data_IF_619882976934
#
_entry.id   IF_619882976934
#
_cell.length_a   1.000
_cell.length_b   1.000
_cell.length_c   1.000
_cell.angle_alpha   90.00
_cell.angle_beta   90.00
_cell.angle_gamma   90.00
#
_symmetry.space_group_name_H-M   'P 1'
#
loop_
_entity.id
_entity.type
_entity.pdbx_description
1 polymer ?
#
# COMPACT_ATOMS: atom_id res chain seq x y z
N UNK A 1 13.54 16.35 -13.47
CA UNK A 1 12.84 15.60 -12.33
C UNK A 1 12.66 14.24 -13.14
N UNK A 2 13.51 13.46 -12.19
CA UNK A 2 13.31 11.51 -12.50
C UNK A 2 12.34 11.42 -11.73
N UNK A 3 10.91 11.05 -12.47
CA UNK A 3 10.12 10.12 -11.65
C UNK A 3 10.80 8.56 -10.90
N UNK A 4 10.86 8.71 -9.58
CA UNK A 4 11.33 7.35 -9.40
C UNK A 4 10.51 5.98 -9.77
N UNK A 5 11.68 5.15 -10.47
CA UNK A 5 11.26 4.25 -11.27
C UNK A 5 10.12 3.05 -10.02
N UNK A 6 8.79 3.31 -10.62
CA UNK A 6 7.38 2.97 -9.89
C UNK A 6 7.96 1.18 -10.25
N UNK A 7 8.24 0.34 -9.39
CA UNK A 7 8.68 -0.92 -9.80
C UNK A 7 6.78 -1.34 -9.81
N UNK A 8 6.70 -2.79 -10.07
CA UNK A 8 5.30 -3.06 -10.15
C UNK A 8 4.61 -3.27 -8.84
N UNK A 9 3.64 -3.32 -9.11
CA UNK A 9 2.27 -3.80 -7.53
C UNK A 9 2.63 -4.98 -7.10
N UNK A 10 2.77 -5.47 -6.09
CA UNK A 10 2.54 -6.76 -5.39
C UNK A 10 1.37 -7.32 -5.87
N UNK A 11 1.78 -8.60 -6.44
CA UNK A 11 1.15 -9.32 -7.35
C UNK A 11 0.04 -10.26 -6.29
N UNK A 12 -1.03 -9.68 -6.70
CA UNK A 12 -2.36 -9.96 -6.06
C UNK A 12 -2.62 -11.77 -6.14
N UNK A 13 -2.35 -12.42 -5.03
CA UNK A 13 -2.92 -13.91 -5.16
C UNK A 13 -4.30 -14.22 -5.60
N UNK A 14 -4.21 -15.55 -5.82
CA UNK A 14 -5.40 -16.03 -6.33
C UNK A 14 -6.86 -16.33 -5.17
N UNK A 15 -6.47 -15.78 -3.90
CA UNK A 15 -7.31 -15.93 -2.96
C UNK A 15 -7.95 -14.36 -2.87
N UNK A 16 -7.58 -13.46 -3.33
CA UNK A 16 -6.99 -11.70 -3.26
C UNK A 16 -6.45 -11.18 -2.50
N UNK A 17 -5.24 -11.70 -1.44
CA UNK A 17 -4.59 -11.26 -1.05
C UNK A 17 -3.11 -10.95 -1.27
N UNK A 18 -2.76 -9.89 -0.72
CA UNK A 18 -0.93 -9.75 -1.17
C UNK A 18 -0.38 -10.42 -0.15
N UNK A 19 0.87 -10.72 -0.68
CA UNK A 19 2.58 -11.25 0.01
C UNK A 19 3.13 -9.71 0.88
N UNK A 20 3.07 -9.54 2.11
CA UNK A 20 3.72 -8.23 3.13
C UNK A 20 4.61 -8.12 2.81
N UNK A 21 5.42 -9.71 3.21
CA UNK A 21 7.15 -10.02 3.57
C UNK A 21 7.97 -9.45 2.80
N UNK A 22 8.82 -8.84 4.18
CA UNK A 22 10.35 -8.23 3.52
C UNK A 22 11.27 -7.84 4.88
N UNK A 23 12.37 -8.61 4.27
CA UNK A 23 13.50 -8.27 5.21
C UNK A 23 13.80 -7.05 5.24
N UNK A 24 12.95 -5.96 4.88
CA UNK A 24 13.60 -4.93 5.04
C UNK A 24 12.86 -3.87 6.55
N UNK A 25 13.51 -3.93 7.86
CA UNK A 25 13.02 -3.40 8.71
C UNK A 25 11.98 -2.32 8.56
N UNK A 26 12.57 -0.63 7.55
CA UNK A 26 11.85 0.20 7.57
C UNK A 26 10.66 0.21 6.45
N UNK A 27 10.50 -0.88 5.95
CA UNK A 27 9.57 -0.75 5.28
C UNK A 27 8.09 -0.89 5.70
N UNK A 28 7.04 -0.35 4.28
CA UNK A 28 5.76 0.04 5.10
C UNK A 28 5.01 0.29 3.45
N UNK A 29 3.59 -0.01 3.52
CA UNK A 29 3.07 -0.97 2.69
C UNK A 29 2.37 0.55 1.97
N UNK A 30 2.57 1.31 0.98
CA UNK A 30 1.73 2.02 -0.16
C UNK A 30 0.25 1.36 -0.67
N UNK A 31 -0.35 1.83 -0.57
CA UNK A 31 -2.31 0.91 -0.43
C UNK A 31 -2.84 2.11 -1.81
N UNK A 32 -3.06 1.67 -2.81
CA UNK A 32 -3.71 2.80 -3.95
C UNK A 32 -5.14 2.02 -3.41
N UNK A 33 -6.59 2.89 -3.30
CA UNK A 33 -7.44 2.35 -3.12
C UNK A 33 -8.34 3.41 -3.55
N UNK A 34 -9.66 2.66 -4.16
CA UNK A 34 -11.09 3.43 -4.47
C UNK A 34 -11.80 3.58 -3.16
N UNK A 35 -12.15 4.55 -2.67
CA UNK A 35 -13.08 4.54 -1.41
C UNK A 35 -14.22 5.64 -1.42
N UNK A 36 -15.00 5.09 -0.81
CA UNK A 36 -16.53 6.19 -1.10
C UNK A 36 -16.48 7.67 -0.53
N UNK A 37 -17.45 8.62 -0.53
CA UNK A 37 -17.69 9.75 -0.04
C UNK A 37 -18.50 8.99 1.31
N UNK A 38 -18.26 9.57 2.50
CA UNK A 38 -18.96 9.69 3.99
C UNK A 38 -20.39 10.87 3.52
N UNK A 39 -21.38 10.25 3.55
CA UNK A 39 -22.22 11.07 3.48
C UNK A 39 -22.92 11.60 2.71
N UNK A 40 -22.79 11.16 1.04
CA UNK A 40 -23.80 11.77 -0.49
C UNK A 40 -23.28 10.75 -1.70
N UNK A 41 -23.30 10.56 -1.51
CA UNK A 41 -23.85 9.17 -2.78
C UNK A 41 -23.25 8.27 -3.17
N UNK A 42 -23.11 7.74 -4.30
CA UNK A 42 -22.26 6.56 -5.24
C UNK A 42 -21.08 7.03 -5.76
N UNK A 43 -20.60 8.24 -5.01
CA UNK A 43 -19.33 8.99 -5.30
C UNK A 43 -18.20 8.56 -5.30
N UNK A 44 -17.36 7.58 -5.84
CA UNK A 44 -16.00 7.05 -5.39
C UNK A 44 -14.61 7.47 -5.47
N UNK A 45 -13.59 7.68 -4.92
CA UNK A 45 -12.38 8.86 -4.94
C UNK A 45 -11.69 7.57 -5.10
N UNK A 46 -10.21 7.99 -5.94
CA UNK A 46 -9.25 7.15 -5.75
C UNK A 46 -8.09 7.59 -4.66
N UNK A 47 -7.41 6.87 -3.80
CA UNK A 47 -6.28 7.63 -2.73
C UNK A 47 -5.02 6.83 -2.68
N UNK A 48 -4.47 7.47 -2.75
CA UNK A 48 -2.97 6.23 -2.14
C UNK A 48 -3.01 6.64 -1.09
N UNK A 49 -2.26 5.60 0.30
CA UNK A 49 -1.92 5.98 1.50
C UNK A 49 -1.10 4.79 2.27
N UNK A 50 -0.32 5.12 3.26
CA UNK A 50 0.73 4.57 3.29
C UNK A 50 0.61 4.09 4.65
N UNK A 51 0.74 2.75 4.99
CA UNK A 51 0.31 1.92 6.15
C UNK A 51 1.36 1.09 6.40
N UNK A 52 1.95 0.87 8.33
CA UNK A 52 2.84 0.13 8.76
C UNK A 52 2.66 -1.31 9.11
N UNK A 53 2.03 -1.54 7.45
CA UNK A 53 1.66 -3.04 7.58
C UNK A 53 2.52 -3.78 6.94
N UNK A 54 3.97 -3.60 6.94
CA UNK A 54 4.78 -4.93 6.34
C UNK A 54 4.80 -5.67 7.14
N UNK A 55 5.34 -6.90 6.93
CA UNK A 55 5.53 -8.33 7.31
C UNK A 55 4.02 -8.37 8.30
N UNK A 56 2.69 -8.12 7.94
CA UNK A 56 1.40 -8.04 8.60
C UNK A 56 0.70 -9.12 7.25
N UNK A 57 -0.35 -10.13 8.11
CA UNK A 57 -1.20 -10.19 6.78
C UNK A 57 -2.04 -8.97 6.80
N UNK A 58 -2.48 -9.09 4.95
CA UNK A 58 -2.79 -8.27 4.08
C UNK A 58 -4.38 -8.09 4.25
N UNK A 59 -4.91 -8.88 5.28
CA UNK A 59 -5.84 -8.97 5.74
C UNK A 59 -6.39 -7.14 6.46
N UNK A 60 -5.33 -7.12 7.21
CA UNK A 60 -4.94 -6.08 7.98
C UNK A 60 -5.20 -4.15 7.48
N UNK A 61 -5.18 -4.32 6.16
CA UNK A 61 -5.26 -3.22 4.85
C UNK A 61 -6.26 -2.50 4.98
N UNK A 62 -7.51 -3.33 4.83
CA UNK A 62 -8.82 -2.77 5.09
C UNK A 62 -8.95 -1.99 6.25
N UNK A 63 -9.05 -2.75 7.21
CA UNK A 63 -9.17 -2.26 8.75
C UNK A 63 -8.43 -0.46 8.90
N UNK A 64 -7.04 -1.04 8.43
CA UNK A 64 -6.04 0.49 9.27
C UNK A 64 -6.56 1.69 8.13
N UNK A 65 -7.13 1.58 6.82
CA UNK A 65 -7.58 2.51 6.36
C UNK A 65 -8.88 2.79 6.44
N UNK A 66 -9.56 2.35 6.94
CA UNK A 66 -10.74 2.54 7.59
C UNK A 66 -10.82 3.41 8.95
N UNK A 67 -9.69 2.76 9.91
CA UNK A 67 -9.00 3.29 11.35
C UNK A 67 -8.82 4.95 10.94
N UNK A 68 -8.24 5.44 9.93
CA UNK A 68 -8.09 6.81 9.62
C UNK A 68 -9.29 7.06 8.70
N UNK A 69 -10.46 6.96 8.92
CA UNK A 69 -12.40 7.71 8.38
C UNK A 69 -12.21 6.87 6.85
N UNK A 70 -11.45 6.28 6.47
CA UNK A 70 -11.76 5.77 5.00
C UNK A 70 -12.42 5.17 4.37
N UNK A 71 -13.78 4.80 3.73
CA UNK A 71 -14.23 3.92 3.46
C UNK A 71 -13.87 2.98 2.20
N UNK A 72 -13.39 1.97 2.81
CA UNK A 72 -12.60 1.17 1.22
C UNK A 72 -13.79 0.36 0.36
N UNK A 73 -13.79 0.77 -1.34
CA UNK A 73 -14.60 -0.04 -1.49
C UNK A 73 -13.32 -0.99 -2.30
N UNK A 74 -12.22 -0.69 -2.96
CA UNK A 74 -11.61 -2.23 -3.49
C UNK A 74 -10.16 -1.59 -3.21
N UNK A 75 -9.25 -2.25 -3.03
CA UNK A 75 -7.73 -2.36 -3.01
C UNK A 75 -7.28 -2.26 -4.60
N UNK A 76 -6.84 -0.95 -5.14
CA UNK A 76 -6.77 -0.80 -6.51
C UNK A 76 -5.37 -1.87 -6.60
N UNK A 77 -4.33 -1.51 -6.26
CA UNK A 77 -2.38 -1.39 -5.67
C UNK A 77 -2.44 -1.28 -4.65
N UNK A 78 -1.40 -2.89 -4.26
CA UNK A 78 -0.27 -2.59 -2.70
C UNK A 78 1.23 -2.82 -3.76
N UNK A 79 1.92 -2.07 -2.61
CA UNK A 79 3.50 -1.64 -2.90
C UNK A 79 4.22 -1.56 -1.78
N UNK A 80 5.28 -2.46 -1.54
CA UNK A 80 6.15 -2.58 -0.65
C UNK A 80 7.39 -1.53 -0.69
N UNK A 81 7.20 -0.18 0.43
CA UNK A 81 8.68 0.72 0.10
C UNK A 81 9.31 0.77 1.43
N UNK A 82 10.24 1.60 1.59
CA UNK A 82 11.43 1.93 2.74
C UNK A 82 10.26 3.24 2.91
N UNK A 83 10.44 3.13 4.26
CA UNK A 83 9.47 4.20 5.14
C UNK A 83 10.35 5.91 4.87
N UNK A 84 11.75 5.48 4.87
CA UNK A 84 12.56 6.81 4.77
C UNK A 84 12.94 7.25 3.07
N UNK A 85 13.16 6.85 1.84
CA UNK A 85 13.24 6.76 0.76
C UNK A 85 12.47 6.77 -0.13
N UNK A 86 11.24 6.09 0.05
CA UNK A 86 9.99 5.24 -0.56
C UNK A 86 10.61 4.57 -1.82
N UNK A 87 11.94 3.80 -1.46
CA UNK A 87 11.95 2.89 -2.44
C UNK A 87 11.53 1.92 -2.69
N UNK A 88 11.33 1.04 -3.64
CA UNK A 88 11.03 -0.49 -3.05
C UNK A 88 11.85 -1.28 -2.13
N UNK A 89 10.84 -1.97 -1.67
CA UNK A 89 11.64 -2.93 -0.29
C UNK A 89 11.92 -4.29 -1.02
N UNK A 90 12.19 -4.55 -2.05
CA UNK A 90 12.49 -5.73 -2.73
C UNK A 90 13.34 -5.05 -3.59
N UNK A 91 13.82 -4.08 -3.76
CA UNK A 91 15.19 -3.77 -4.77
C UNK A 91 16.45 -3.76 -4.20
N UNK A 92 17.11 -4.45 -4.35
CA UNK A 92 18.70 -5.07 -4.09
C UNK A 92 19.65 -3.98 -4.23
N UNK A 93 19.32 -2.69 -3.65
CA UNK A 93 20.26 -1.58 -3.72
C UNK A 93 19.60 -0.60 -2.43
N UNK A 94 19.90 -0.70 -0.88
CA UNK A 94 19.24 -0.10 -0.19
C UNK A 94 20.65 0.51 0.83
N UNK A 95 22.10 1.29 0.37
CA UNK A 95 22.93 1.34 0.69
C UNK A 95 23.16 2.50 1.28
N UNK A 96 22.01 3.48 1.69
CA UNK A 96 21.85 4.88 2.45
C UNK A 96 20.91 5.05 3.11
N UNK A 97 20.27 4.73 3.88
CA UNK A 97 19.07 4.70 4.80
C UNK A 97 19.25 3.93 6.31
#
# INVERSE_FOLDING_TARGET
MEQPQSKSPLTRAADGTYDLSTPEPRAVVTVKFRGKVPGGGDSTYERTERLRAANQPSSVLVPMLEAMGVHVEEILEVTLVCEACHYPADGLVHTGC
#
